data_IF_344989330308
#
_entry.id   IF_344989330308
#
_cell.length_a   1.000
_cell.length_b   1.000
_cell.length_c   1.000
_cell.angle_alpha   90.00
_cell.angle_beta   90.00
_cell.angle_gamma   90.00
#
_symmetry.space_group_name_H-M   'P 1'
#
loop_
_entity.id
_entity.type
_entity.pdbx_description
1 polymer ?
#
# COMPACT_ATOMS: atom_id res chain seq x y z
N UNK A 1 11.23 3.31 -3.47
CA UNK A 1 10.36 4.24 -3.36
C UNK A 1 9.53 3.44 -3.44
N UNK A 2 8.28 3.77 -2.68
CA UNK A 2 7.07 3.48 -2.99
C UNK A 2 6.55 3.99 -3.13
N UNK A 3 5.33 3.09 -4.02
CA UNK A 3 4.39 3.38 -5.19
C UNK A 3 3.12 2.67 -4.92
N UNK A 4 1.91 3.21 -5.34
CA UNK A 4 1.05 2.26 -5.68
C UNK A 4 0.83 1.40 -6.99
N UNK A 5 0.57 0.30 -6.72
CA UNK A 5 0.84 -0.01 -8.36
C UNK A 5 -0.65 0.05 -9.12
N UNK A 6 -0.35 0.08 -9.96
CA UNK A 6 -1.93 0.64 -10.80
C UNK A 6 -2.30 -1.22 -11.74
N UNK A 7 -2.94 -1.66 -11.27
CA UNK A 7 -3.67 -3.16 -11.93
C UNK A 7 -5.37 -2.90 -12.51
N UNK A 8 -5.79 -3.94 -13.29
CA UNK A 8 -6.74 -3.54 -13.69
C UNK A 8 -7.78 -3.96 -12.74
N UNK A 9 -7.39 -4.98 -11.72
CA UNK A 9 -8.17 -5.28 -10.42
C UNK A 9 -7.78 -5.25 -9.54
N UNK A 10 -8.58 -5.37 -8.09
CA UNK A 10 -8.08 -5.64 -7.30
C UNK A 10 -7.37 -7.04 -7.20
N UNK A 11 -6.56 -7.01 -6.44
CA UNK A 11 -5.68 -8.72 -5.86
C UNK A 11 -5.79 -9.19 -4.55
N UNK A 12 -5.62 -10.40 -4.50
CA UNK A 12 -5.74 -10.95 -3.20
C UNK A 12 -4.62 -11.15 -3.25
N UNK A 13 -3.99 -10.96 -1.53
CA UNK A 13 -2.36 -10.91 -1.32
C UNK A 13 -1.27 -11.48 -2.07
N UNK A 14 -1.31 -13.24 -2.30
CA UNK A 14 -0.81 -13.55 -3.23
C UNK A 14 -0.91 -13.20 -4.68
N UNK A 15 -1.69 -12.78 -5.28
CA UNK A 15 -1.51 -11.76 -6.53
C UNK A 15 -0.84 -10.82 -6.44
N UNK A 16 -1.07 -10.19 -5.20
CA UNK A 16 -0.15 -8.44 -5.22
C UNK A 16 1.10 -9.10 -4.95
N UNK A 17 1.57 -9.91 -3.99
CA UNK A 17 3.00 -9.91 -4.36
C UNK A 17 3.34 -10.29 -6.02
N UNK A 18 3.02 -11.31 -6.21
CA UNK A 18 3.37 -11.51 -7.72
C UNK A 18 3.62 -10.40 -8.77
N UNK A 19 2.70 -9.40 -8.37
CA UNK A 19 2.09 -8.00 -9.50
C UNK A 19 3.38 -7.29 -9.19
N UNK A 20 3.87 -7.14 -8.27
CA UNK A 20 5.22 -6.21 -7.57
C UNK A 20 6.79 -6.94 -8.40
N UNK A 21 6.64 -8.29 -8.25
CA UNK A 21 7.67 -9.27 -8.72
C UNK A 21 7.25 -8.79 -10.11
N UNK A 22 6.59 -9.03 -10.92
CA UNK A 22 6.91 -9.42 -12.44
C UNK A 22 6.72 -7.91 -12.77
N UNK A 23 6.92 -6.59 -12.13
CA UNK A 23 7.69 -5.51 -12.32
C UNK A 23 9.01 -5.69 -11.97
N UNK A 24 9.59 -6.25 -11.84
CA UNK A 24 11.19 -6.52 -10.96
C UNK A 24 10.98 -5.61 -9.63
N UNK A 25 10.29 -5.66 -9.06
CA UNK A 25 10.51 -5.06 -7.54
C UNK A 25 9.48 -5.96 -6.27
N UNK A 26 9.93 -5.33 -5.02
CA UNK A 26 9.01 -6.43 -3.46
C UNK A 26 7.99 -5.47 -3.68
N UNK A 27 6.96 -6.06 -3.12
CA UNK A 27 6.02 -5.94 -2.33
C UNK A 27 7.15 -4.55 -1.03
N UNK A 28 6.17 -3.60 -0.38
CA UNK A 28 6.40 -2.52 0.24
C UNK A 28 6.11 -3.39 1.84
N UNK A 29 7.14 -2.45 2.26
CA UNK A 29 7.42 -2.81 4.13
C UNK A 29 6.32 -1.86 4.69
N UNK A 30 6.31 -1.99 6.07
CA UNK A 30 4.95 -1.23 6.75
C UNK A 30 6.15 -0.18 6.58
N UNK A 31 7.33 -0.41 6.99
CA UNK A 31 8.25 0.92 7.21
C UNK A 31 8.65 1.95 6.19
N UNK A 32 8.74 1.26 4.93
CA UNK A 32 8.96 1.88 3.86
C UNK A 32 7.74 3.08 3.44
N UNK A 33 6.33 2.17 3.25
CA UNK A 33 5.74 2.47 3.29
C UNK A 33 5.28 4.22 4.74
N UNK A 34 5.42 4.12 5.92
CA UNK A 34 5.75 5.10 6.60
C UNK A 34 6.16 6.06 6.16
N UNK A 35 7.58 5.63 5.51
CA UNK A 35 8.85 6.97 5.17
C UNK A 35 8.82 7.37 4.12
N UNK A 36 8.00 6.39 3.35
CA UNK A 36 7.30 7.39 2.36
C UNK A 36 6.21 8.46 2.07
N UNK A 37 4.98 7.84 3.46
CA UNK A 37 3.98 8.83 3.42
C UNK A 37 4.80 10.32 4.44
N UNK A 38 5.51 10.06 5.46
CA UNK A 38 6.35 11.48 6.36
C UNK A 38 7.60 12.29 5.04
N UNK A 39 8.37 11.08 4.58
CA UNK A 39 9.36 12.15 3.75
C UNK A 39 9.27 12.23 2.19
N UNK A 40 8.12 11.29 1.81
CA UNK A 40 7.90 11.69 0.11
C UNK A 40 6.73 12.28 0.04
N UNK A 41 6.03 12.60 0.86
CA UNK A 41 4.23 13.04 1.09
C UNK A 41 3.26 12.17 0.00
N UNK A 42 3.79 11.06 0.64
CA UNK A 42 2.74 9.93 -0.12
C UNK A 42 1.58 9.97 0.10
N UNK A 43 0.56 10.05 -0.54
CA UNK A 43 -0.75 10.51 -0.38
C UNK A 43 -1.50 9.31 -1.26
N UNK A 44 -2.43 8.81 -0.55
CA UNK A 44 -3.36 7.88 -1.59
C UNK A 44 -4.41 7.41 -0.75
N UNK A 45 -5.28 7.38 -1.06
CA UNK A 45 -7.05 7.10 -0.49
C UNK A 45 -7.16 5.82 -1.25
N UNK A 46 -6.39 4.94 -1.06
CA UNK A 46 -6.62 3.32 -1.29
C UNK A 46 -5.93 2.18 -0.69
N UNK A 47 -6.54 1.67 -0.02
CA UNK A 47 -5.95 0.85 0.50
C UNK A 47 -4.91 -0.61 0.14
N UNK A 48 -4.14 -0.76 0.39
CA UNK A 48 -2.88 -1.78 -0.76
C UNK A 48 -2.07 -2.78 0.30
N UNK A 49 -2.04 -4.18 -0.08
CA UNK A 49 -1.34 -4.79 0.37
C UNK A 49 0.12 -4.67 0.90
N UNK A 50 0.89 -4.83 1.92
CA UNK A 50 1.78 -5.16 2.57
C UNK A 50 2.67 -6.13 2.55
N UNK A 51 3.92 -6.21 2.63
CA UNK A 51 4.75 -7.57 3.39
C UNK A 51 4.45 -8.19 4.62
N UNK A 52 4.01 -7.76 5.38
CA UNK A 52 3.41 -7.90 6.67
C UNK A 52 1.92 -8.58 6.23
N UNK A 53 1.50 -8.84 5.08
CA UNK A 53 -0.05 -9.17 4.82
C UNK A 53 -0.94 -8.18 5.59
N UNK A 54 -0.87 -7.42 6.09
CA UNK A 54 -1.38 -5.95 6.16
C UNK A 54 -1.54 -5.39 5.02
N UNK A 55 -3.12 -4.79 5.35
CA UNK A 55 -3.62 -3.65 4.53
C UNK A 55 -3.79 -2.43 5.14
N UNK A 56 -3.15 -1.30 4.20
CA UNK A 56 -2.70 -0.11 4.68
C UNK A 56 -2.78 0.99 3.86
N UNK A 57 -3.15 2.02 3.70
CA UNK A 57 -3.19 3.32 3.14
C UNK A 57 -2.91 4.50 3.74
N UNK A 58 -1.82 5.66 3.05
CA UNK A 58 -0.94 7.02 3.52
C UNK A 58 -1.73 8.24 2.92
N UNK A 59 -1.77 8.59 3.87
CA UNK A 59 -2.80 9.93 3.88
C UNK A 59 -2.53 11.34 4.47
N UNK A 60 -1.99 11.94 4.08
CA UNK A 60 -1.12 13.62 4.15
C UNK A 60 -1.69 14.45 4.54
N UNK A 61 -2.82 14.55 3.56
CA UNK A 61 -4.16 15.71 3.35
C UNK A 61 -5.18 14.62 3.53
N UNK A 62 -5.61 15.54 4.79
CA UNK A 62 -7.14 14.44 5.39
C UNK A 62 -8.19 15.20 4.52
N UNK A 63 -9.22 14.12 4.22
CA UNK A 63 -10.55 14.40 3.57
C UNK A 63 -11.31 13.51 3.90
N UNK A 64 -12.92 14.08 3.94
CA UNK A 64 -13.87 13.25 4.37
C UNK A 64 -14.08 11.73 4.02
N UNK A 65 -13.75 11.62 2.98
CA UNK A 65 -14.03 10.30 2.29
C UNK A 65 -12.29 9.72 2.52
N UNK A 66 -11.12 9.95 3.15
CA UNK A 66 -10.10 9.37 3.32
C UNK A 66 -9.43 9.90 4.14
N UNK A 67 -8.84 9.03 5.30
CA UNK A 67 -7.69 9.68 6.14
C UNK A 67 -8.85 10.07 8.00
N UNK A 68 -10.10 10.49 7.73
CA UNK A 68 -10.99 11.14 8.47
C UNK A 68 -10.01 12.87 8.64
N UNK A 69 -10.26 13.20 10.03
CA UNK A 69 -9.83 14.36 10.40
C UNK A 69 -8.22 14.53 10.44
N UNK A 70 -7.16 13.82 10.40
CA UNK A 70 -5.65 14.07 11.00
C UNK A 70 -5.19 13.45 9.86
N UNK A 71 -3.74 13.51 9.48
CA UNK A 71 -3.25 12.96 8.47
C UNK A 71 -2.40 11.60 9.27
N UNK A 72 -1.86 10.78 8.62
CA UNK A 72 -1.90 9.41 8.85
C UNK A 72 -1.85 8.58 8.12
N UNK A 73 -0.95 6.96 7.94
CA UNK A 73 -1.12 5.93 8.02
C UNK A 73 -1.76 5.13 8.40
N UNK A 74 -3.26 4.98 7.56
CA UNK A 74 -4.50 4.07 8.14
C UNK A 74 -4.47 2.60 7.73
N UNK A 75 -5.07 2.10 8.78
CA UNK A 75 -4.97 0.50 8.74
C UNK A 75 -6.08 -0.62 8.99
N UNK A 76 -6.19 -1.82 7.87
CA UNK A 76 -7.72 -2.50 7.95
C UNK A 76 -7.10 -3.48 8.59
N UNK A 77 -5.79 -3.45 9.44
CA UNK A 77 -5.24 -4.76 9.90
C UNK A 77 -4.47 -5.81 8.83
N UNK A 78 -4.89 -7.26 9.28
CA UNK A 78 -4.97 -8.48 8.30
C UNK A 78 -5.98 -8.91 8.14
N UNK A 79 -6.48 -8.58 7.17
CA UNK A 79 -7.74 -9.48 6.37
C UNK A 79 -7.28 -10.95 5.56
N UNK A 80 -8.29 -11.52 5.61
CA UNK A 80 -8.21 -13.00 4.98
C UNK A 80 -7.26 -12.30 3.40
N UNK A 81 -6.11 -13.53 3.28
CA UNK A 81 -5.21 -13.05 2.20
C UNK A 81 -5.65 -14.19 1.07
N UNK A 82 -6.57 -14.85 1.23
CA UNK A 82 -7.08 -15.50 -0.08
C UNK A 82 -8.42 -14.93 -0.29
N UNK A 83 -9.39 -14.43 0.36
CA UNK A 83 -10.43 -13.75 0.34
C UNK A 83 -10.81 -12.15 -0.15
N UNK A 84 -9.57 -11.58 0.77
CA UNK A 84 -10.26 -10.33 0.42
C UNK A 84 -9.49 -9.27 -0.78
N UNK A 85 -9.60 -8.37 -1.53
CA UNK A 85 -9.35 -8.06 -2.62
C UNK A 85 -9.14 -6.36 -2.40
N UNK A 86 -7.74 -6.10 -2.22
CA UNK A 86 -7.28 -4.79 -2.16
C UNK A 86 -6.21 -4.35 -3.68
N UNK A 87 -5.18 -2.91 -3.34
CA UNK A 87 -4.66 -2.45 -4.48
C UNK A 87 -2.90 -3.28 -3.70
N UNK A 88 -1.81 -2.70 -4.19
CA UNK A 88 -0.80 -3.18 -3.82
C UNK A 88 0.25 -2.18 -3.52
N UNK A 89 1.01 -1.82 -2.24
CA UNK A 89 1.87 -1.13 -2.35
C UNK A 89 3.48 -1.56 -3.04
N UNK A 90 4.31 -1.38 -4.31
CA UNK A 90 5.52 -1.70 -4.34
C UNK A 90 6.19 -1.01 -4.07
N UNK A 91 7.98 -1.41 -3.66
CA UNK A 91 8.88 -0.54 -3.54
C UNK A 91 10.03 -1.01 -4.33
N UNK A 92 10.47 -0.30 -5.26
CA UNK A 92 11.71 -0.07 -6.00
C UNK A 92 13.13 0.30 -5.18
N UNK A 93 13.66 -0.81 -4.92
CA UNK A 93 15.34 0.00 -4.17
C UNK A 93 16.05 0.74 -5.59
N UNK A 94 16.36 2.01 -4.48
CA UNK A 94 17.11 2.91 -4.94
C UNK A 94 18.59 1.76 -5.67
N UNK A 95 19.39 2.11 -6.89
CA UNK A 95 20.34 1.72 -7.25
C UNK A 95 21.19 2.41 -6.25
#
# INVERSE_FOLDING_TARGET
KVYFLRTYRKLNYVEAVKACEKHGVTIAKVGQLYAAWKLQLLDRCQAGWLQDGSVRYPIVNPRDKCGGKEPGVRSFGFPDKKRRLYGVYCFKKKE
#
